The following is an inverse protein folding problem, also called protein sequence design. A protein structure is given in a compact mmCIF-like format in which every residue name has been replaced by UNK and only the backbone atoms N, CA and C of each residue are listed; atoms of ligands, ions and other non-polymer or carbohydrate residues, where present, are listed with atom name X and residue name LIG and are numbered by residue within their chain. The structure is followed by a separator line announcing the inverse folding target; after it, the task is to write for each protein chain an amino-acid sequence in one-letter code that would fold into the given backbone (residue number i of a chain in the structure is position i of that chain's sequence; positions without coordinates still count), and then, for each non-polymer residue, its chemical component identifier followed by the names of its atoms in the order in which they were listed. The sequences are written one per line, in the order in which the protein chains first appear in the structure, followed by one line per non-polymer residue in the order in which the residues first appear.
data_IF_296779705408
#
_entry.id   IF_296779705408
#
_cell.length_a   1.000
_cell.length_b   1.000
_cell.length_c   1.000
_cell.angle_alpha   90.00
_cell.angle_beta   90.00
_cell.angle_gamma   90.00
#
_symmetry.space_group_name_H-M   'P 1'
#
loop_
_entity.id
_entity.type
_entity.pdbx_description
1 polymer ?
#
# COMPACT_ATOMS: atom_id res chain seq x y z
N UNK A 1 6.04 -25.96 7.14
CA UNK A 1 4.95 -24.68 6.58
C UNK A 1 5.61 -23.72 5.99
N UNK A 2 5.79 -23.43 4.48
CA UNK A 2 6.12 -22.13 4.46
C UNK A 2 5.34 -20.84 4.81
N UNK A 3 6.06 -19.60 4.86
CA UNK A 3 4.83 -18.98 5.95
C UNK A 3 5.21 -17.45 4.96
N UNK A 4 3.96 -16.78 4.69
CA UNK A 4 4.03 -15.27 3.74
C UNK A 4 3.89 -14.29 5.26
N UNK A 5 4.87 -13.47 5.48
CA UNK A 5 4.27 -13.13 6.74
C UNK A 5 4.83 -11.33 6.34
N UNK A 6 4.37 -10.14 6.89
CA UNK A 6 4.22 -9.28 6.46
C UNK A 6 4.07 -7.89 8.01
N UNK A 7 4.81 -7.07 7.99
CA UNK A 7 4.76 -6.31 9.62
C UNK A 7 3.03 -5.52 9.43
N UNK A 8 2.82 -5.38 10.81
CA UNK A 8 1.58 -4.00 11.28
C UNK A 8 2.24 -3.52 12.13
N UNK A 9 1.75 -2.61 13.37
CA UNK A 9 2.53 -1.63 13.57
C UNK A 9 3.45 -2.17 14.59
N UNK A 10 2.88 -2.75 15.57
CA UNK A 10 4.05 -3.63 16.66
C UNK A 10 5.28 -4.26 16.52
N UNK A 11 5.93 -4.24 15.24
CA UNK A 11 7.02 -4.46 15.11
C UNK A 11 7.33 -3.39 15.11
N UNK A 12 7.05 -2.53 15.20
CA UNK A 12 7.80 -0.81 15.02
C UNK A 12 7.64 0.07 16.60
N UNK A 13 5.89 0.38 16.47
CA UNK A 13 5.89 1.11 17.30
C UNK A 13 4.14 1.28 17.50
N UNK A 14 3.24 1.42 18.68
CA UNK A 14 1.67 1.34 18.31
C UNK A 14 1.36 2.51 17.69
N UNK A 15 0.72 1.93 16.87
CA UNK A 15 -0.07 3.21 15.87
C UNK A 15 0.86 4.21 14.95
N UNK A 16 1.99 3.59 14.40
CA UNK A 16 2.81 4.39 14.03
C UNK A 16 2.00 4.31 12.17
N UNK A 17 2.83 5.55 11.86
CA UNK A 17 2.43 6.12 10.98
C UNK A 17 3.88 6.52 10.18
N UNK A 18 3.71 7.33 8.70
CA UNK A 18 5.33 7.60 7.94
C UNK A 18 5.91 8.14 8.72
N UNK A 19 5.76 9.32 9.67
CA UNK A 19 6.31 10.12 10.09
C UNK A 19 6.43 9.70 11.70
N UNK A 20 5.45 9.21 12.25
CA UNK A 20 5.82 8.94 13.98
C UNK A 20 4.68 7.72 14.26
N UNK A 21 4.46 7.56 15.44
CA UNK A 21 3.98 6.53 16.30
C UNK A 21 2.97 6.85 17.79
N UNK A 22 2.18 6.43 18.10
CA UNK A 22 1.49 6.69 19.37
C UNK A 22 2.30 6.31 20.52
N UNK A 23 3.20 5.53 20.60
CA UNK A 23 3.94 4.91 21.68
C UNK A 23 5.34 5.16 21.21
N UNK A 24 6.15 6.90 21.05
CA UNK A 24 6.88 6.89 20.71
C UNK A 24 7.44 8.62 21.85
N UNK A 25 8.24 8.54 22.01
CA UNK A 25 8.27 9.33 23.71
C UNK A 25 10.09 10.57 22.81
N UNK A 26 10.09 11.51 23.11
CA UNK A 26 11.28 12.32 22.64
C UNK A 26 12.44 11.71 23.56
N UNK A 27 12.60 11.11 24.45
CA UNK A 27 13.82 10.43 25.51
C UNK A 27 14.08 9.22 24.70
N UNK A 28 13.34 8.45 23.67
CA UNK A 28 13.78 7.18 23.07
C UNK A 28 14.54 7.77 21.84
N UNK A 29 14.58 9.04 21.69
CA UNK A 29 15.69 9.20 20.15
C UNK A 29 14.74 9.48 18.84
N UNK A 30 14.85 9.67 18.51
CA UNK A 30 14.56 9.81 16.29
C UNK A 30 13.61 8.61 16.23
N UNK A 31 12.41 8.88 15.66
CA UNK A 31 11.45 8.05 15.37
C UNK A 31 11.95 7.13 14.35
N UNK A 32 12.92 7.75 13.08
CA UNK A 32 12.90 7.35 11.92
C UNK A 32 14.38 5.97 12.13
N UNK A 33 14.79 7.06 13.10
CA UNK A 33 16.00 6.17 13.43
C UNK A 33 15.57 4.76 14.41
N UNK A 34 14.57 4.99 15.14
CA UNK A 34 14.18 3.68 15.54
C UNK A 34 13.32 2.78 14.58
N UNK A 35 12.28 3.13 13.62
CA UNK A 35 11.79 2.55 12.75
C UNK A 35 12.74 1.78 12.12
N UNK A 36 13.83 2.35 11.66
CA UNK A 36 14.68 1.53 10.86
C UNK A 36 15.52 0.45 11.18
N UNK A 37 15.71 0.46 12.46
CA UNK A 37 16.62 -0.71 13.38
C UNK A 37 15.41 -1.53 13.77
N UNK A 38 13.84 -1.69 13.77
CA UNK A 38 13.12 -2.47 13.92
C UNK A 38 12.78 -2.87 12.28
N UNK A 39 12.86 -2.56 11.17
CA UNK A 39 12.70 -3.23 10.13
C UNK A 39 13.96 -4.12 9.61
N UNK A 40 14.98 -3.65 10.16
CA UNK A 40 16.08 -4.07 10.12
C UNK A 40 16.34 -5.56 10.61
N UNK A 41 15.56 -5.59 12.14
CA UNK A 41 15.10 -6.81 12.93
C UNK A 41 14.39 -7.64 12.47
N UNK A 42 13.68 -7.43 11.72
CA UNK A 42 12.33 -7.71 11.09
C UNK A 42 12.94 -8.39 9.77
N UNK A 43 13.88 -8.10 8.69
CA UNK A 43 14.63 -8.86 8.13
C UNK A 43 15.56 -9.83 8.42
N UNK A 44 16.13 -9.48 9.86
CA UNK A 44 16.80 -10.14 10.22
C UNK A 44 16.71 -11.98 10.43
N UNK A 45 15.21 -11.72 11.46
CA UNK A 45 14.60 -12.55 12.11
C UNK A 45 13.29 -13.33 11.39
N UNK A 46 13.17 -12.70 10.01
CA UNK A 46 11.97 -13.58 9.44
C UNK A 46 11.89 -13.85 8.32
N UNK A 47 11.44 -14.72 7.76
CA UNK A 47 11.87 -15.90 6.46
C UNK A 47 11.56 -14.46 4.88
N UNK A 48 12.12 -13.70 5.01
CA UNK A 48 11.74 -12.56 3.80
C UNK A 48 12.85 -12.25 3.04
N UNK A 49 13.07 -12.32 1.98
CA UNK A 49 13.97 -11.64 0.79
C UNK A 49 13.90 -10.38 0.68
N UNK A 50 15.09 -9.64 1.03
CA UNK A 50 15.67 -8.65 0.52
C UNK A 50 15.99 -8.08 -0.94
N UNK A 51 15.79 -8.69 -1.96
CA UNK A 51 15.31 -7.91 -3.05
C UNK A 51 14.36 -6.79 -3.77
N UNK A 52 15.01 -6.42 -4.47
CA UNK A 52 13.94 -5.20 -4.70
C UNK A 52 12.78 -5.23 -5.17
N UNK A 53 11.31 -4.69 -3.93
CA UNK A 53 11.45 -3.53 -3.65
C UNK A 53 11.92 -3.49 -2.06
N UNK A 54 12.57 -5.13 -1.66
CA UNK A 54 12.35 -4.78 -0.21
C UNK A 54 13.97 -4.62 0.30
N UNK A 55 14.62 -4.45 -0.57
CA UNK A 55 16.05 -3.80 -0.16
C UNK A 55 16.10 -2.67 0.31
N UNK A 56 14.65 -1.73 -0.40
CA UNK A 56 14.58 -0.26 -0.12
C UNK A 56 13.57 0.04 1.13
N UNK A 57 13.65 -1.02 2.27
CA UNK A 57 12.83 -1.15 2.90
C UNK A 57 11.44 -1.37 2.56
N UNK A 58 10.74 -1.87 1.95
CA UNK A 58 9.51 -2.27 1.66
C UNK A 58 9.25 -3.54 1.48
N UNK A 59 8.21 -3.80 2.37
CA UNK A 59 7.42 -5.69 2.42
C UNK A 59 6.60 -5.73 1.25
N UNK A 60 5.99 -4.69 0.27
CA UNK A 60 4.97 -5.46 -0.60
C UNK A 60 5.48 -6.52 -1.43
N UNK A 61 4.65 -7.26 -1.99
CA UNK A 61 4.65 -8.05 -3.04
C UNK A 61 3.83 -8.86 -3.28
N UNK A 62 4.13 -9.38 -4.71
CA UNK A 62 2.73 -10.49 -5.28
C UNK A 62 3.58 -11.72 -5.19
N UNK A 63 2.46 -13.07 -4.65
CA UNK A 63 2.58 -14.42 -5.36
C UNK A 63 1.56 -14.76 -6.18
N UNK A 64 2.10 -15.62 -7.05
CA UNK A 64 1.09 -16.46 -8.18
C UNK A 64 1.36 -17.72 -7.72
N UNK A 65 -0.02 -18.20 -7.60
CA UNK A 65 -0.60 -19.93 -7.31
C UNK A 65 -1.20 -20.61 -8.20
N UNK A 66 -0.68 -20.65 -9.73
CA UNK A 66 -0.88 -21.14 -10.70
C UNK A 66 -1.98 -20.47 -11.65
N UNK A 67 -3.02 -21.00 -11.96
CA UNK A 67 -4.79 -20.06 -12.04
C UNK A 67 -5.13 -20.37 -11.15
N UNK A 68 -4.63 -20.81 -10.07
CA UNK A 68 -6.00 -20.80 -8.88
C UNK A 68 -6.02 -19.33 -8.08
N UNK A 69 -4.87 -18.29 -7.84
CA UNK A 69 -5.22 -17.14 -6.72
C UNK A 69 -3.66 -16.11 -6.81
N UNK A 70 -3.95 -14.80 -7.77
CA UNK A 70 -2.81 -14.01 -7.38
C UNK A 70 -2.96 -13.33 -5.88
N UNK A 71 -2.13 -13.42 -5.28
CA UNK A 71 -1.85 -12.97 -3.85
C UNK A 71 -0.96 -11.40 -3.64
N UNK A 72 -1.78 -10.19 -3.86
CA UNK A 72 -0.69 -9.26 -3.05
C UNK A 72 -0.87 -9.13 -1.85
N UNK A 73 0.59 -8.70 -1.23
CA UNK A 73 1.07 -8.28 0.34
C UNK A 73 0.87 -6.97 0.02
N UNK A 74 0.68 -6.65 0.88
CA UNK A 74 0.44 -5.13 1.09
C UNK A 74 1.23 -4.53 2.34
N UNK A 75 2.58 -3.51 2.32
CA UNK A 75 2.20 -2.63 3.37
C UNK A 75 1.80 -1.35 3.61
N UNK A 76 0.96 -1.03 5.09
CA UNK A 76 -0.27 -0.46 5.21
C UNK A 76 0.58 0.68 6.91
N UNK A 77 1.70 0.74 6.70
CA UNK A 77 2.23 1.40 7.60
C UNK A 77 3.20 2.55 7.60
N UNK A 78 4.49 1.68 6.63
CA UNK A 78 5.33 2.90 5.99
C UNK A 78 5.08 3.82 5.04
N UNK A 79 4.08 3.56 4.90
CA UNK A 79 3.72 5.17 3.51
C UNK A 79 2.30 5.96 3.92
N UNK A 80 1.84 5.60 5.32
CA UNK A 80 0.09 6.02 5.00
C UNK A 80 0.52 7.00 6.42
N UNK A 81 -0.50 8.14 5.88
CA UNK A 81 -0.60 9.33 6.87
C UNK A 81 -1.48 9.12 7.99
N UNK A 82 -1.11 10.01 8.90
CA UNK A 82 -1.31 9.83 10.49
C UNK A 82 -3.04 9.47 10.41
N UNK A 83 -2.93 8.89 11.49
CA UNK A 83 -5.01 8.72 11.86
C UNK A 83 -5.69 10.09 11.75
N UNK A 84 -6.70 9.50 10.96
CA UNK A 84 -7.74 10.53 11.06
C UNK A 84 -8.19 11.67 12.20
N UNK A 85 -8.62 10.96 13.19
CA UNK A 85 -8.70 11.30 14.35
C UNK A 85 -7.84 12.50 15.20
N UNK A 86 -6.36 11.94 14.64
CA UNK A 86 -5.26 12.73 15.46
C UNK A 86 -5.44 14.06 14.17
N UNK A 87 -5.76 14.18 13.36
CA UNK A 87 -5.97 15.12 11.34
C UNK A 87 -6.95 15.54 11.75
N UNK A 88 -8.45 15.46 12.06
CA UNK A 88 -9.29 16.21 12.49
C UNK A 88 -10.69 15.22 11.97
N UNK A 89 -12.06 16.23 11.54
CA UNK A 89 -12.86 15.33 11.69
C UNK A 89 -12.98 14.57 9.95
N UNK A 90 -13.74 13.80 10.36
CA UNK A 90 -14.12 12.65 8.76
C UNK A 90 -14.98 13.71 7.87
N UNK A 91 -14.02 14.03 6.93
CA UNK A 91 -13.90 14.82 5.45
C UNK A 91 -14.11 13.90 4.25
N UNK A 92 -15.28 13.88 3.62
CA UNK A 92 -15.23 13.46 2.40
C UNK A 92 -14.20 14.21 1.30
N UNK A 93 -13.27 13.21 0.26
CA UNK A 93 -12.52 14.15 -0.03
C UNK A 93 -11.09 14.29 0.23
N UNK A 94 -11.08 13.93 1.90
CA UNK A 94 -9.59 13.74 2.35
C UNK A 94 -8.82 13.18 1.42
N UNK A 95 -7.55 13.91 1.30
CA UNK A 95 -6.07 13.27 0.40
C UNK A 95 -5.80 12.33 1.15
N UNK A 96 -5.73 11.96 2.52
CA UNK A 96 -5.03 10.88 2.97
C UNK A 96 -4.90 9.75 1.81
N UNK A 97 -3.88 9.23 2.09
CA UNK A 97 -3.45 7.80 1.75
C UNK A 97 -2.81 6.47 3.12
N UNK A 98 -3.07 5.56 2.58
CA UNK A 98 -2.62 4.13 3.02
C UNK A 98 -1.40 3.79 2.47
N UNK A 99 -0.96 4.51 1.34
CA UNK A 99 -0.10 3.52 0.41
C UNK A 99 1.24 4.75 -0.18
N UNK A 100 0.66 6.11 0.27
CA UNK A 100 1.44 7.08 0.10
C UNK A 100 1.26 7.43 -1.20
N UNK A 101 1.87 7.81 -2.07
CA UNK A 101 3.08 7.86 -3.60
C UNK A 101 3.03 7.00 -4.38
N UNK A 102 3.26 5.22 -3.39
CA UNK A 102 3.59 4.29 -3.67
C UNK A 102 2.26 3.32 -4.14
N UNK A 103 1.30 3.44 -4.15
CA UNK A 103 -0.29 2.80 -4.65
C UNK A 103 0.09 2.49 -6.08
N UNK A 104 0.53 3.31 -7.17
CA UNK A 104 1.11 2.46 -8.04
C UNK A 104 1.46 2.17 -8.15
N UNK A 105 3.09 1.62 -7.75
CA UNK A 105 4.15 0.56 -7.79
C UNK A 105 3.78 -0.70 -7.12
N UNK A 106 2.80 -0.86 -6.09
CA UNK A 106 2.07 -2.30 -6.13
C UNK A 106 0.93 -2.77 -6.84
N UNK A 107 0.30 -1.44 -7.92
CA UNK A 107 0.02 -2.44 -8.75
C UNK A 107 0.32 -2.65 -10.25
N UNK A 108 1.45 -1.99 -10.44
CA UNK A 108 2.20 -1.85 -11.70
C UNK A 108 3.29 -3.29 -11.25
N UNK A 109 3.68 -3.05 -10.62
CA UNK A 109 5.15 -4.59 -10.19
C UNK A 109 3.58 -5.84 -10.71
N UNK A 110 2.85 -6.05 -9.87
CA UNK A 110 1.99 -6.90 -10.11
C UNK A 110 1.26 -7.24 -11.33
N UNK A 111 1.71 -6.27 -12.23
CA UNK A 111 1.19 -6.00 -13.41
C UNK A 111 1.86 -6.33 -14.45
N UNK A 112 3.36 -5.81 -14.37
CA UNK A 112 5.12 -6.05 -14.73
C UNK A 112 5.19 -8.05 -14.39
N UNK A 113 5.03 -8.64 -13.12
CA UNK A 113 5.29 -9.47 -13.29
C UNK A 113 4.36 -10.68 -14.34
N UNK A 114 3.29 -10.46 -14.53
CA UNK A 114 2.14 -11.29 -14.27
C UNK A 114 1.40 -10.52 -16.13
N UNK A 115 2.36 -10.48 -17.65
CA UNK A 115 1.54 -9.99 -18.74
C UNK A 115 0.26 -10.82 -19.23
N UNK A 116 0.10 -12.12 -19.07
CA UNK A 116 -0.97 -13.02 -19.35
C UNK A 116 -2.62 -12.85 -19.04
N UNK A 117 -2.23 -12.10 -17.06
CA UNK A 117 -3.52 -11.89 -16.86
C UNK A 117 -4.16 -10.18 -17.48
N UNK A 118 -3.77 -9.85 -18.54
CA UNK A 118 -4.61 -8.68 -18.95
C UNK A 118 -5.88 -8.92 -18.80
N UNK A 119 -6.81 -8.42 -17.88
CA UNK A 119 -8.42 -8.73 -18.46
C UNK A 119 -8.17 -7.54 -19.26
N UNK A 120 -8.75 -7.24 -20.37
CA UNK A 120 -9.40 -6.44 -21.11
C UNK A 120 -9.96 -4.87 -20.58
N UNK A 121 -9.62 -4.15 -20.70
CA UNK A 121 -10.12 -3.16 -19.63
C UNK A 121 -11.54 -2.85 -20.22
N UNK A 122 -12.50 -3.07 -19.50
CA UNK A 122 -14.19 -3.11 -19.50
C UNK A 122 -14.03 -1.72 -19.61
N UNK A 123 -13.97 -0.95 -21.24
CA UNK A 123 -14.41 0.27 -22.03
C UNK A 123 -16.11 0.23 -21.44
N UNK A 124 -16.26 0.98 -20.57
CA UNK A 124 -17.72 1.27 -20.32
C UNK A 124 -18.12 2.21 -21.70
N UNK A 125 -18.69 1.92 -22.87
CA UNK A 125 -19.06 2.81 -23.58
C UNK A 125 -19.83 3.52 -23.34
N UNK A 126 -19.46 5.06 -23.51
CA UNK A 126 -20.61 6.23 -22.93
C UNK A 126 -21.77 5.74 -23.71
N UNK A 127 -22.70 5.41 -23.47
CA UNK A 127 -24.22 5.60 -23.78
C UNK A 127 -24.45 7.18 -25.02
N UNK A 128 -23.99 7.50 -25.87
CA UNK A 128 -24.79 8.24 -26.68
C UNK A 128 -26.22 9.21 -26.05
N UNK A 129 -26.31 10.37 -25.27
CA UNK A 129 -27.57 10.89 -25.30
C UNK A 129 -27.72 11.03 -26.69
N UNK A 130 -28.86 10.34 -27.17
CA UNK A 130 -29.70 11.01 -27.95
C UNK A 130 -31.03 11.90 -27.34
N UNK A 131 -30.76 13.40 -28.13
CA UNK A 131 -31.13 14.58 -28.25
C UNK A 131 -32.27 14.31 -29.15
N UNK A 132 -33.62 14.93 -28.96
CA UNK A 132 -34.43 14.82 -29.53
C UNK A 132 -34.53 16.43 -30.61
N UNK A 133 -34.60 16.34 -31.75
CA UNK A 133 -34.54 17.24 -32.34
C UNK A 133 -35.76 18.23 -32.22
N UNK A 134 -35.56 19.23 -31.97
CA UNK A 134 -36.21 20.57 -32.33
C UNK A 134 -36.87 21.21 -33.36
N UNK A 135 -37.57 20.58 -34.02
CA UNK A 135 -38.27 21.19 -35.12
C UNK A 135 -38.78 22.00 -35.43
N UNK A 136 -38.14 23.41 -36.05
CA UNK A 136 -39.12 24.73 -36.61
C UNK A 136 -38.48 25.02 -37.61
N UNK A 137 -39.70 25.16 -38.25
CA UNK A 137 -39.96 25.76 -39.70
C UNK A 137 -39.44 25.93 -40.79
#
# INVERSE_FOLDING_TARGET
MPWIVVWDDHEVANNFWAEGADNHQAEEGDFIERRDAAIRAYYEWMPVRTTEPSAEGHIYRTFTFGDLVGLTVMDLRTYRDVEFWKGGSRQLGDARSMLGADRGRVTEDSRQQHPHQRRQPLYLQPHSLVTPGTSLT
#
